data_IF_064727082293
#
_entry.id   IF_064727082293
#
_cell.length_a   1.000
_cell.length_b   1.000
_cell.length_c   1.000
_cell.angle_alpha   90.00
_cell.angle_beta   90.00
_cell.angle_gamma   90.00
#
_symmetry.space_group_name_H-M   'P 1'
#
loop_
_entity.id
_entity.type
_entity.pdbx_description
1 polymer ?
#
# COMPACT_ATOMS: atom_id res chain seq x y z
N UNK A 1 20.55 -7.43 -34.89
CA UNK A 1 19.16 -7.35 -35.15
C UNK A 1 18.69 -6.89 -33.66
N UNK A 2 17.70 -5.61 -33.29
CA UNK A 2 17.48 -4.94 -32.51
C UNK A 2 15.91 -5.31 -31.70
N UNK A 3 15.33 -6.63 -30.90
CA UNK A 3 14.50 -6.30 -30.10
C UNK A 3 13.49 -5.68 -30.33
N UNK A 4 12.42 -6.18 -31.05
CA UNK A 4 10.86 -4.85 -30.82
C UNK A 4 10.54 -5.20 -29.76
N UNK A 5 10.02 -4.23 -29.38
CA UNK A 5 10.00 -3.73 -27.61
C UNK A 5 8.03 -4.12 -27.79
N UNK A 6 7.79 -4.62 -28.60
CA UNK A 6 6.34 -4.71 -28.94
C UNK A 6 5.81 -6.27 -28.45
N UNK A 7 7.05 -6.99 -28.35
CA UNK A 7 6.94 -8.12 -27.92
C UNK A 7 6.67 -9.05 -26.55
N UNK A 8 6.20 -8.86 -25.87
CA UNK A 8 5.48 -9.24 -24.57
C UNK A 8 3.99 -9.11 -24.81
N UNK A 9 3.88 -10.32 -25.62
CA UNK A 9 2.70 -11.04 -25.93
C UNK A 9 2.43 -11.40 -24.78
N UNK A 10 1.39 -11.00 -23.63
CA UNK A 10 0.89 -11.39 -22.29
C UNK A 10 0.83 -13.07 -22.29
N UNK A 11 1.52 -13.34 -20.95
CA UNK A 11 1.58 -14.78 -21.36
C UNK A 11 0.15 -15.47 -21.39
N UNK A 12 -0.60 -16.20 -21.90
CA UNK A 12 -1.76 -17.14 -21.58
C UNK A 12 -1.74 -17.19 -20.57
N UNK A 13 -1.43 -17.88 -19.52
CA UNK A 13 -1.56 -17.80 -17.67
C UNK A 13 -2.08 -16.56 -17.28
N UNK A 14 -1.65 -15.05 -17.77
CA UNK A 14 -2.08 -13.99 -17.09
C UNK A 14 -3.60 -13.56 -17.79
N UNK A 15 -3.62 -14.47 -19.23
CA UNK A 15 -4.81 -13.57 -19.73
C UNK A 15 -5.81 -14.51 -18.93
N UNK A 16 -5.86 -15.61 -18.34
CA UNK A 16 -6.46 -16.33 -17.84
C UNK A 16 -7.07 -16.28 -16.13
N UNK A 17 -6.02 -15.35 -15.54
CA UNK A 17 -6.32 -15.33 -14.25
C UNK A 17 -7.68 -14.63 -14.09
N UNK A 18 -8.23 -15.00 -12.46
CA UNK A 18 -9.42 -14.58 -12.24
C UNK A 18 -8.88 -13.27 -11.90
N UNK A 19 -10.35 -12.12 -12.38
CA UNK A 19 -10.41 -10.70 -12.04
C UNK A 19 -10.94 -10.43 -10.92
N UNK A 20 -9.77 -9.51 -9.69
CA UNK A 20 -10.63 -9.49 -8.82
C UNK A 20 -11.73 -8.72 -8.49
N UNK A 21 -12.79 -8.40 -7.62
CA UNK A 21 -14.01 -7.75 -7.53
C UNK A 21 -13.63 -6.36 -8.43
N UNK A 22 -14.52 -5.75 -8.45
CA UNK A 22 -14.56 -4.02 -8.14
C UNK A 22 -15.23 -3.32 -7.45
N UNK A 23 -15.05 -2.08 -6.72
CA UNK A 23 -16.48 -1.56 -6.09
C UNK A 23 -16.82 -0.37 -6.34
N UNK A 24 -17.30 0.35 -6.80
CA UNK A 24 -17.84 1.42 -6.56
C UNK A 24 -18.51 2.25 -6.05
N UNK A 25 -17.98 2.56 -4.77
CA UNK A 25 -18.58 3.60 -3.53
C UNK A 25 -19.16 4.90 -4.05
N UNK A 26 -20.39 5.05 -3.05
CA UNK A 26 -20.87 7.08 -3.25
C UNK A 26 -20.05 7.60 -2.90
N UNK A 27 -20.24 8.55 -3.31
CA UNK A 27 -19.85 9.55 -2.73
C UNK A 27 -19.70 10.04 -0.84
N UNK A 28 -20.82 9.66 -0.25
CA UNK A 28 -20.90 9.18 0.85
C UNK A 28 -20.15 8.40 2.07
N UNK A 29 -20.27 7.11 0.70
CA UNK A 29 -19.74 5.77 1.13
C UNK A 29 -18.23 6.20 1.35
N UNK A 30 -17.64 7.42 0.60
CA UNK A 30 -16.29 7.55 -0.01
C UNK A 30 -15.74 8.06 1.06
N UNK A 31 -16.56 8.59 1.81
CA UNK A 31 -15.93 9.95 2.88
C UNK A 31 -15.49 9.18 4.14
N UNK A 32 -15.88 7.53 4.39
CA UNK A 32 -15.03 6.64 5.06
C UNK A 32 -14.71 5.48 4.89
N UNK A 33 -13.43 5.72 4.35
CA UNK A 33 -12.87 4.41 3.70
C UNK A 33 -12.54 3.22 4.52
N UNK A 34 -12.72 3.40 6.10
CA UNK A 34 -12.57 2.16 6.81
C UNK A 34 -14.00 1.43 6.98
N UNK A 35 -14.57 2.40 7.11
CA UNK A 35 -16.40 1.75 7.28
C UNK A 35 -16.60 0.91 5.71
N UNK A 36 -16.23 1.86 4.82
CA UNK A 36 -16.63 1.45 3.65
C UNK A 36 -15.82 0.01 3.42
N UNK A 37 -14.66 -0.07 3.48
CA UNK A 37 -13.49 -1.75 3.56
C UNK A 37 -14.39 -2.70 4.36
N UNK A 38 -14.95 -2.47 5.92
CA UNK A 38 -15.80 -2.85 6.59
C UNK A 38 -16.65 -3.48 6.09
N UNK A 39 -17.58 -2.99 5.22
CA UNK A 39 -18.63 -3.12 4.86
C UNK A 39 -18.67 -3.92 3.72
N UNK A 40 -17.94 -4.14 2.79
CA UNK A 40 -17.36 -5.33 1.35
C UNK A 40 -16.71 -6.22 2.21
N UNK A 41 -15.90 -6.37 3.36
CA UNK A 41 -14.95 -7.40 3.70
C UNK A 41 -15.47 -8.39 3.90
N UNK A 42 -16.26 -8.94 3.93
CA UNK A 42 -17.05 -10.55 3.80
C UNK A 42 -17.12 -10.88 2.09
N UNK A 43 -17.35 -10.41 1.78
CA UNK A 43 -17.40 -10.57 -0.04
C UNK A 43 -15.95 -10.72 -0.54
N UNK A 44 -15.52 -9.10 -0.12
CA UNK A 44 -13.82 -8.99 -1.08
C UNK A 44 -13.10 -9.77 -0.47
N UNK A 45 -13.03 -10.43 0.83
CA UNK A 45 -12.08 -11.39 1.13
C UNK A 45 -11.72 -12.41 0.83
N UNK A 46 -12.93 -12.91 0.07
CA UNK A 46 -12.67 -13.78 -0.88
C UNK A 46 -11.99 -14.37 -1.55
N UNK A 47 -11.56 -13.21 -1.87
CA UNK A 47 -10.74 -13.00 -3.49
C UNK A 47 -9.28 -12.61 -2.87
N UNK A 48 -9.02 -12.50 -1.34
CA UNK A 48 -7.70 -11.42 -1.03
C UNK A 48 -7.27 -10.16 -1.37
N UNK A 49 -7.44 -10.43 -2.61
CA UNK A 49 -7.70 -8.53 -3.15
C UNK A 49 -8.77 -8.11 -4.00
N UNK A 50 -8.54 -6.91 -3.76
CA UNK A 50 -9.97 -6.29 -4.62
C UNK A 50 -9.84 -4.74 -5.06
N UNK A 51 -10.77 -3.79 -5.80
CA UNK A 51 -10.17 -2.84 -6.58
C UNK A 51 -11.25 -1.87 -6.04
N UNK A 52 -10.87 -0.82 -5.39
CA UNK A 52 -12.16 0.23 -5.06
C UNK A 52 -11.65 1.52 -5.69
N UNK A 53 -13.17 1.85 -6.71
CA UNK A 53 -12.73 2.89 -7.62
C UNK A 53 -13.00 4.01 -7.17
N UNK A 54 -12.55 5.62 -6.63
CA UNK A 54 -13.12 6.54 -6.08
C UNK A 54 -14.34 7.20 -7.04
N UNK A 55 -15.26 7.30 -6.66
CA UNK A 55 -16.58 8.40 -7.18
C UNK A 55 -15.92 9.62 -7.74
N UNK A 56 -15.03 10.04 -7.65
CA UNK A 56 -14.32 11.49 -8.14
C UNK A 56 -13.14 11.39 -9.70
N UNK A 57 -13.22 12.30 -10.30
CA UNK A 57 -12.35 12.07 -11.53
C UNK A 57 -11.37 12.23 -11.23
N UNK A 58 -10.01 10.93 -12.00
CA UNK A 58 -8.19 11.00 -11.22
C UNK A 58 -7.93 12.29 -11.84
N UNK A 59 -7.11 12.84 -10.92
CA UNK A 59 -6.19 13.62 -10.63
C UNK A 59 -5.31 14.03 -12.28
N UNK A 60 -5.28 15.18 -12.55
CA UNK A 60 -4.12 15.53 -13.30
C UNK A 60 -2.68 14.46 -13.43
N UNK A 61 -2.40 14.44 -14.62
CA UNK A 61 -0.61 13.46 -14.84
C UNK A 61 0.44 14.53 -13.67
N UNK A 62 0.57 15.52 -14.61
CA UNK A 62 1.51 16.25 -13.67
C UNK A 62 1.16 16.66 -11.52
N UNK A 63 0.09 17.38 -11.71
CA UNK A 63 -0.20 16.86 -9.73
C UNK A 63 -0.07 15.82 -9.40
N UNK A 64 -0.03 14.80 -9.61
CA UNK A 64 -0.07 13.02 -9.52
C UNK A 64 1.53 13.01 -9.13
N UNK A 65 2.37 13.60 -10.28
CA UNK A 65 3.58 13.34 -10.25
C UNK A 65 4.60 14.14 -9.38
N UNK A 66 4.11 15.28 -9.31
CA UNK A 66 4.48 16.21 -8.11
C UNK A 66 4.11 16.09 -7.22
N UNK A 67 3.03 15.49 -6.80
CA UNK A 67 3.13 14.77 -5.11
C UNK A 67 3.42 13.85 -5.02
N UNK A 68 3.57 12.60 -5.83
CA UNK A 68 4.79 11.33 -5.66
C UNK A 68 6.47 11.71 -5.47
N UNK A 69 6.77 12.87 -6.67
CA UNK A 69 7.95 13.60 -6.09
C UNK A 69 8.20 14.05 -4.48
N UNK A 70 7.15 14.66 -4.24
CA UNK A 70 7.16 15.43 -3.31
C UNK A 70 7.29 14.28 -1.81
N UNK A 71 6.26 13.19 -1.68
CA UNK A 71 6.48 12.33 -1.36
C UNK A 71 7.46 11.18 -1.26
N UNK A 72 7.99 10.85 -2.00
CA UNK A 72 9.53 10.10 -2.33
C UNK A 72 10.79 10.82 -1.28
N UNK A 73 10.66 12.29 -1.89
CA UNK A 73 11.74 13.04 -1.69
C UNK A 73 11.67 13.40 0.41
N UNK A 74 10.52 13.54 1.03
CA UNK A 74 10.12 13.43 2.24
C UNK A 74 10.52 12.31 3.13
N UNK A 75 10.41 10.92 2.04
CA UNK A 75 10.83 9.67 2.89
C UNK A 75 12.07 9.65 2.90
N UNK A 76 13.08 9.85 1.60
CA UNK A 76 14.34 9.98 1.80
C UNK A 76 15.11 10.88 2.33
N UNK A 77 14.66 12.03 3.25
CA UNK A 77 14.87 12.89 4.36
C UNK A 77 14.68 12.04 5.42
N UNK A 78 13.95 11.12 5.41
CA UNK A 78 13.22 10.71 6.83
C UNK A 78 14.18 9.14 7.49
N UNK A 79 14.96 9.15 6.38
CA UNK A 79 16.31 8.08 7.06
C UNK A 79 17.24 8.98 6.50
N UNK A 80 17.51 9.69 7.94
CA UNK A 80 19.06 10.16 8.34
C UNK A 80 20.30 8.89 7.84
N UNK A 81 21.23 9.88 7.88
CA UNK A 81 22.49 9.43 8.01
C UNK A 81 22.32 7.91 9.29
N UNK A 82 22.81 7.25 8.64
CA UNK A 82 23.08 6.41 9.61
C UNK A 82 24.39 6.21 11.09
N UNK A 83 24.01 7.26 11.94
CA UNK A 83 24.80 7.51 12.91
C UNK A 83 25.01 6.29 13.53
N UNK A 84 26.78 6.27 12.84
CA UNK A 84 27.52 4.90 13.84
C UNK A 84 27.63 5.28 15.77
N UNK A 85 26.87 4.72 15.90
CA UNK A 85 26.73 4.82 17.63
C UNK A 85 28.40 4.06 17.94
N UNK A 86 28.85 5.28 18.00
CA UNK A 86 30.30 5.28 18.37
C UNK A 86 29.96 4.91 20.07
N UNK A 87 30.42 3.79 20.66
CA UNK A 87 30.13 2.80 21.68
C UNK A 87 30.67 4.43 23.10
N UNK A 88 29.94 4.97 23.64
CA UNK A 88 30.64 5.29 25.09
C UNK A 88 29.58 5.66 26.23
N UNK A 89 29.23 4.69 26.90
CA UNK A 89 28.30 4.79 28.34
C UNK A 89 27.93 5.38 28.60
N UNK A 90 26.51 5.30 28.62
CA UNK A 90 25.92 5.18 29.89
C UNK A 90 24.92 4.19 30.14
N UNK A 91 24.45 3.17 31.30
CA UNK A 91 23.76 2.01 31.82
C UNK A 91 22.50 2.68 32.00
N UNK A 92 21.16 2.39 31.62
CA UNK A 92 20.17 2.28 31.95
C UNK A 92 19.25 1.57 31.48
N UNK A 93 19.07 0.49 31.98
CA UNK A 93 18.36 -0.93 32.03
C UNK A 93 17.01 -0.50 31.49
N UNK A 94 16.57 -1.32 30.28
CA UNK A 94 14.87 -1.17 30.39
C UNK A 94 14.09 -2.04 31.50
N UNK A 95 12.71 -1.51 31.90
CA UNK A 95 12.17 -2.34 32.67
C UNK A 95 11.85 -3.69 31.85
N UNK A 96 11.03 -4.71 32.36
CA UNK A 96 10.85 -6.01 32.04
C UNK A 96 9.31 -5.75 31.81
N UNK A 97 8.70 -6.06 30.58
CA UNK A 97 7.27 -6.62 30.80
C UNK A 97 6.09 -5.52 30.31
N UNK A 98 5.22 -5.82 29.39
CA UNK A 98 4.18 -6.38 29.24
C UNK A 98 3.87 -6.14 27.43
N UNK A 99 3.60 -7.53 27.38
CA UNK A 99 3.26 -7.78 25.88
C UNK A 99 3.02 -6.86 24.89
N UNK A 100 4.16 -7.04 23.85
CA UNK A 100 3.27 -6.51 22.37
C UNK A 100 2.25 -7.97 22.29
N UNK A 101 0.66 -7.36 22.30
CA UNK A 101 0.02 -8.44 21.83
C UNK A 101 0.38 -8.60 20.46
N UNK A 102 0.41 -9.65 19.85
CA UNK A 102 0.52 -10.08 18.21
C UNK A 102 -0.19 -9.26 17.53
N UNK A 103 0.56 -8.17 16.36
CA UNK A 103 0.04 -7.87 15.51
C UNK A 103 -0.87 -9.10 15.09
N UNK A 104 -2.10 -8.88 15.33
CA UNK A 104 -2.90 -9.84 14.38
C UNK A 104 -2.55 -9.53 12.73
N UNK A 105 -1.82 -9.97 12.17
CA UNK A 105 -1.91 -10.45 10.93
C UNK A 105 -3.28 -11.14 11.11
N UNK A 106 -4.41 -10.41 11.39
CA UNK A 106 -5.58 -11.09 10.82
C UNK A 106 -5.61 -11.08 9.29
N UNK A 107 -5.08 -12.09 9.01
CA UNK A 107 -5.79 -13.22 8.03
C UNK A 107 -6.52 -12.29 6.98
N UNK A 108 -5.58 -11.43 6.15
CA UNK A 108 -5.98 -10.44 5.35
C UNK A 108 -4.70 -10.51 4.47
#
# INVERSE_FOLDING_TARGET
MAADPSSLEVLPWLKSLPVAPEYHPTLVEFQDPIAYILKIEQEASCYGICKIVPPVPAAPKPTVIANLNSSFCARSLLRGPHVHHSAAADRLLPPPSAACPEICVAEW
#
